data_IF_526104418955
#
_entry.id   IF_526104418955
#
_cell.length_a   1.000
_cell.length_b   1.000
_cell.length_c   1.000
_cell.angle_alpha   90.00
_cell.angle_beta   90.00
_cell.angle_gamma   90.00
#
_symmetry.space_group_name_H-M   'P 1'
#
loop_
_entity.id
_entity.type
_entity.pdbx_description
1 polymer ?
#
# COMPACT_ATOMS: atom_id res chain seq x y z
N UNK A 1 37.60 -3.31 -14.71
CA UNK A 1 36.52 -3.12 -13.24
C UNK A 1 35.42 -3.72 -13.92
N UNK A 2 34.51 -4.47 -13.23
CA UNK A 2 33.13 -4.66 -13.79
C UNK A 2 32.41 -3.19 -13.25
N UNK A 3 31.62 -2.43 -13.42
CA UNK A 3 30.48 -1.72 -12.80
C UNK A 3 30.32 -2.31 -11.72
N UNK A 4 29.93 -1.83 -10.54
CA UNK A 4 29.24 -2.36 -9.41
C UNK A 4 27.22 -2.49 -9.76
N UNK A 5 26.87 -1.91 -10.94
CA UNK A 5 25.95 -1.72 -11.47
C UNK A 5 25.48 -3.11 -12.46
N UNK A 6 27.01 -3.57 -13.18
CA UNK A 6 26.68 -4.93 -14.16
C UNK A 6 26.77 -6.15 -12.98
N UNK A 7 27.79 -5.91 -12.07
CA UNK A 7 27.64 -6.84 -11.27
C UNK A 7 26.34 -6.93 -10.29
N UNK A 8 25.61 -6.02 -9.88
CA UNK A 8 23.52 -6.43 -9.36
C UNK A 8 22.83 -6.93 -10.77
N UNK A 9 23.11 -6.54 -12.36
CA UNK A 9 22.32 -7.14 -12.92
C UNK A 9 22.79 -8.64 -12.93
N UNK A 10 24.18 -8.70 -13.16
CA UNK A 10 24.42 -10.42 -13.32
C UNK A 10 23.55 -11.43 -12.03
N UNK A 11 23.53 -10.79 -10.72
CA UNK A 11 23.09 -11.20 -9.85
C UNK A 11 21.73 -11.44 -9.56
N UNK A 12 21.07 -10.24 -10.14
CA UNK A 12 19.63 -9.95 -10.40
C UNK A 12 18.89 -10.89 -11.45
N UNK A 13 19.59 -11.81 -12.09
CA UNK A 13 19.50 -13.15 -13.06
C UNK A 13 18.57 -14.56 -12.40
N UNK A 14 19.92 -14.61 -11.02
CA UNK A 14 19.53 -15.50 -10.26
C UNK A 14 18.46 -15.23 -9.14
N UNK A 15 18.11 -13.91 -8.79
CA UNK A 15 17.44 -13.45 -7.66
C UNK A 15 16.18 -13.77 -8.34
N UNK A 16 16.18 -13.40 -9.62
CA UNK A 16 14.28 -12.85 -9.75
C UNK A 16 13.85 -14.21 -10.75
N UNK A 17 13.04 -14.48 -10.42
CA UNK A 17 12.18 -15.25 -11.91
C UNK A 17 11.51 -14.27 -12.49
N UNK A 18 11.29 -13.50 -12.41
CA UNK A 18 10.51 -12.60 -13.51
C UNK A 18 11.13 -10.67 -12.92
N UNK A 19 11.68 -10.01 -13.20
CA UNK A 19 12.09 -8.23 -13.07
C UNK A 19 11.73 -8.16 -14.18
N UNK A 20 10.60 -6.66 -14.46
CA UNK A 20 10.02 -5.84 -14.90
C UNK A 20 10.38 -4.50 -14.49
N UNK A 21 11.16 -3.81 -15.22
CA UNK A 21 11.74 -2.43 -14.91
C UNK A 21 11.27 -1.06 -15.85
N UNK A 22 10.20 -0.39 -14.82
CA UNK A 22 9.49 0.41 -16.40
C UNK A 22 10.07 1.78 -15.78
N UNK A 23 10.20 2.94 -16.61
CA UNK A 23 10.60 4.10 -16.03
C UNK A 23 9.11 5.28 -16.84
N UNK A 24 9.03 5.85 -15.68
CA UNK A 24 8.29 6.79 -16.18
C UNK A 24 8.49 8.31 -15.82
N UNK A 25 8.15 9.18 -16.47
CA UNK A 25 8.61 10.80 -16.79
C UNK A 25 8.67 11.62 -14.86
N UNK A 26 7.71 10.66 -14.27
CA UNK A 26 7.69 11.51 -13.24
C UNK A 26 7.30 10.58 -11.91
N UNK A 27 7.52 11.35 -10.44
CA UNK A 27 7.62 10.06 -9.48
C UNK A 27 6.30 10.09 -9.10
N UNK A 28 5.79 8.20 -9.20
CA UNK A 28 4.73 7.92 -8.40
C UNK A 28 4.41 8.25 -7.06
N UNK A 29 2.97 8.71 -6.94
CA UNK A 29 2.91 9.56 -5.41
C UNK A 29 1.56 8.16 -4.75
N UNK A 30 0.62 7.46 -5.59
CA UNK A 30 -0.02 6.61 -5.57
C UNK A 30 -0.44 5.87 -6.67
N UNK A 31 -0.56 3.99 -5.93
CA UNK A 31 -1.21 3.37 -6.95
C UNK A 31 -2.36 2.38 -6.40
N UNK A 32 -3.02 1.62 -6.80
CA UNK A 32 -4.03 0.62 -6.55
C UNK A 32 -4.12 -0.39 -7.81
N UNK A 33 -4.79 -1.16 -7.49
CA UNK A 33 -4.88 -2.33 -8.52
C UNK A 33 -6.70 -1.98 -9.09
N UNK A 34 -6.85 -1.85 -10.45
CA UNK A 34 -7.82 -1.58 -10.80
C UNK A 34 -8.77 -3.73 -10.66
N UNK A 35 -7.92 -3.96 -11.27
CA UNK A 35 -8.38 -6.29 -11.68
C UNK A 35 -7.09 -6.29 -11.84
N UNK A 36 -6.87 -7.52 -12.16
CA UNK A 36 -5.81 -8.67 -12.25
C UNK A 36 -4.61 -8.44 -13.50
N UNK A 37 -4.58 -7.48 -14.28
CA UNK A 37 -3.86 -6.81 -15.05
C UNK A 37 -3.78 -5.45 -15.55
N UNK A 38 -4.37 -4.67 -14.20
CA UNK A 38 -4.28 -3.34 -14.96
C UNK A 38 -4.33 -2.30 -13.58
N UNK A 39 -3.27 -1.85 -13.33
CA UNK A 39 -2.64 -1.17 -12.13
C UNK A 39 -3.36 0.96 -12.76
N UNK A 40 -3.82 1.24 -11.57
CA UNK A 40 -3.67 2.65 -11.61
C UNK A 40 -2.64 3.34 -10.94
N UNK A 41 -2.07 4.44 -11.87
CA UNK A 41 -1.05 5.15 -11.06
C UNK A 41 -1.46 6.59 -10.96
N UNK A 42 -0.56 7.37 -10.11
CA UNK A 42 -0.69 8.71 -10.47
C UNK A 42 1.03 9.04 -9.73
N UNK A 43 1.07 10.05 -10.86
CA UNK A 43 2.11 10.49 -11.22
C UNK A 43 2.80 12.25 -10.50
N UNK A 44 3.67 13.02 -10.06
CA UNK A 44 3.77 14.24 -9.98
C UNK A 44 5.18 14.85 -9.98
N UNK A 45 5.22 15.57 -10.83
CA UNK A 45 6.50 16.66 -10.67
C UNK A 45 6.42 17.98 -10.57
N UNK A 46 6.83 18.43 -9.76
CA UNK A 46 6.15 20.17 -9.66
C UNK A 46 4.96 20.87 -9.69
N UNK A 47 4.81 21.49 -10.88
CA UNK A 47 2.78 21.02 -10.66
C UNK A 47 2.39 20.50 -11.94
N UNK A 48 3.08 19.36 -12.65
CA UNK A 48 2.89 18.20 -13.51
C UNK A 48 2.11 17.01 -12.56
N UNK A 49 1.10 17.02 -12.84
CA UNK A 49 -0.07 15.75 -12.24
C UNK A 49 -0.41 15.13 -13.29
N UNK A 50 -0.38 13.32 -13.07
CA UNK A 50 -1.07 12.94 -14.38
C UNK A 50 -1.60 11.27 -13.35
N UNK A 51 -2.79 10.59 -13.95
CA UNK A 51 -3.42 9.73 -13.54
C UNK A 51 -2.96 9.04 -14.81
N UNK A 52 -2.68 7.85 -14.54
CA UNK A 52 -2.60 6.51 -15.65
C UNK A 52 -3.16 5.04 -15.27
N UNK A 53 -4.09 4.60 -16.40
CA UNK A 53 -4.31 3.25 -16.44
C UNK A 53 -2.93 2.26 -17.26
N UNK A 54 -1.99 1.38 -16.29
CA UNK A 54 -1.18 0.58 -17.25
C UNK A 54 -1.80 -0.98 -16.87
N UNK A 55 -1.58 -1.44 -18.07
CA UNK A 55 -1.78 -2.77 -18.33
C UNK A 55 -0.66 -3.60 -18.19
N UNK A 56 -0.37 -4.69 -17.13
CA UNK A 56 0.93 -5.37 -17.16
C UNK A 56 1.03 -6.00 -18.48
N UNK A 57 2.40 -6.33 -18.71
CA UNK A 57 3.29 -7.05 -19.43
C UNK A 57 2.35 -8.73 -19.18
N UNK A 58 2.02 -9.12 -20.24
CA UNK A 58 1.18 -10.19 -20.84
C UNK A 58 1.88 -11.81 -19.89
N UNK A 59 3.54 -11.52 -20.05
CA UNK A 59 4.49 -12.13 -19.95
C UNK A 59 4.56 -13.03 -18.09
N UNK A 60 4.30 -11.68 -17.72
CA UNK A 60 4.06 -11.75 -16.10
C UNK A 60 2.90 -12.60 -15.32
N UNK A 61 1.34 -12.20 -16.44
CA UNK A 61 0.37 -12.88 -16.23
C UNK A 61 -0.14 -14.08 -16.28
N UNK A 62 1.34 -14.93 -16.62
CA UNK A 62 1.32 -16.39 -16.98
C UNK A 62 1.03 -17.37 -15.99
N UNK A 63 0.65 -18.24 -15.85
CA UNK A 63 1.14 -19.30 -14.78
C UNK A 63 1.76 -20.42 -15.18
N UNK A 64 2.33 -20.61 -16.60
CA UNK A 64 3.28 -21.65 -17.32
C UNK A 64 4.69 -20.93 -18.07
N UNK A 65 5.61 -21.35 -17.47
CA UNK A 65 7.25 -20.82 -18.46
C UNK A 65 6.70 -21.24 -20.65
N UNK A 66 6.34 -22.49 -20.59
CA UNK A 66 6.05 -22.93 -22.03
C UNK A 66 5.52 -22.02 -22.96
N UNK A 67 4.73 -21.39 -22.52
CA UNK A 67 3.76 -20.43 -23.30
C UNK A 67 4.57 -18.82 -23.02
N UNK A 68 5.01 -18.75 -22.39
CA UNK A 68 5.73 -17.12 -21.95
C UNK A 68 6.33 -17.11 -22.53
N UNK A 69 7.44 -18.20 -23.41
CA UNK A 69 8.36 -17.98 -24.59
C UNK A 69 7.59 -17.59 -26.31
N UNK A 70 6.65 -17.78 -26.73
CA UNK A 70 5.75 -17.47 -27.34
C UNK A 70 5.29 -15.75 -27.06
N UNK A 71 4.94 -15.48 -25.70
CA UNK A 71 4.72 -13.71 -25.90
C UNK A 71 5.99 -12.92 -25.92
N UNK A 72 5.14 -11.72 -27.68
CA UNK A 72 6.07 -10.91 -27.32
C UNK A 72 6.28 -9.39 -26.25
N UNK A 73 4.89 -9.23 -25.84
CA UNK A 73 4.69 -8.32 -25.14
C UNK A 73 5.64 -8.45 -23.71
N UNK A 74 6.40 -7.39 -23.41
CA UNK A 74 7.50 -7.47 -22.79
C UNK A 74 7.48 -5.98 -21.29
N UNK A 75 6.31 -4.91 -22.27
CA UNK A 75 6.76 -3.47 -21.77
C UNK A 75 4.95 -3.44 -20.96
N UNK A 76 4.92 -2.69 -20.14
CA UNK A 76 3.67 -2.21 -19.46
C UNK A 76 2.70 -1.06 -20.84
N UNK A 77 1.97 -1.15 -21.04
CA UNK A 77 1.02 -0.52 -21.90
C UNK A 77 0.13 0.60 -21.71
N UNK A 78 0.12 1.56 -21.47
CA UNK A 78 -1.11 2.54 -21.50
C UNK A 78 -2.45 2.62 -21.96
N UNK A 79 -3.05 2.11 -20.94
CA UNK A 79 -4.69 1.95 -21.66
C UNK A 79 -5.19 3.52 -21.63
N UNK A 80 -5.04 4.41 -21.01
CA UNK A 80 -5.89 5.59 -21.02
C UNK A 80 -4.66 6.43 -19.37
N UNK A 81 -4.86 7.68 -19.64
CA UNK A 81 -4.05 8.77 -18.94
C UNK A 81 -5.13 10.20 -18.97
N UNK A 82 -4.61 10.97 -17.52
CA UNK A 82 -5.25 12.26 -17.80
C UNK A 82 -3.88 13.48 -17.00
N UNK A 83 -4.09 14.91 -17.46
CA UNK A 83 -3.67 15.65 -16.14
C UNK A 83 -4.72 15.54 -14.99
N UNK A 84 -4.22 15.58 -13.82
CA UNK A 84 -5.30 16.24 -13.15
C UNK A 84 -4.27 17.81 -12.16
N UNK A 85 -5.27 18.51 -11.31
CA UNK A 85 -4.76 19.74 -10.96
C UNK A 85 -3.59 19.34 -9.39
N UNK A 86 -4.18 18.68 -9.28
CA UNK A 86 -3.40 18.48 -7.77
C UNK A 86 -2.31 17.10 -7.69
N UNK A 87 -1.29 16.63 -6.85
CA UNK A 87 -0.61 16.01 -6.59
C UNK A 87 -1.47 14.71 -5.60
N UNK A 88 -1.94 13.80 -6.06
CA UNK A 88 -2.59 12.90 -5.75
C UNK A 88 -1.69 12.24 -4.72
N UNK A 89 -2.48 12.22 -3.16
CA UNK A 89 -1.38 11.45 -1.97
C UNK A 89 -2.22 9.88 -2.00
N UNK A 90 -3.44 9.63 -2.64
CA UNK A 90 -4.26 8.33 -2.15
C UNK A 90 -4.85 7.87 -3.36
N UNK A 91 -4.97 6.77 -3.94
CA UNK A 91 -5.05 6.47 -5.07
C UNK A 91 -6.08 5.09 -4.44
N UNK A 92 -7.79 4.55 -5.09
CA UNK A 92 -8.21 3.60 -4.81
C UNK A 92 -9.06 3.55 -5.85
N UNK A 93 -8.92 2.54 -6.03
CA UNK A 93 -10.09 1.76 -7.00
C UNK A 93 -11.23 1.65 -6.86
N UNK A 94 -12.42 1.75 -7.28
CA UNK A 94 -14.09 1.48 -6.71
C UNK A 94 -14.29 0.01 -7.06
N UNK A 95 -14.56 -0.63 -6.46
CA UNK A 95 -14.75 -2.44 -6.96
C UNK A 95 -15.92 -2.30 -8.07
N UNK A 96 -15.97 -3.48 -8.55
CA UNK A 96 -17.13 -3.58 -9.82
C UNK A 96 -17.47 -2.63 -10.57
N UNK A 97 -16.58 -1.36 -10.62
CA UNK A 97 -16.86 -0.54 -11.33
C UNK A 97 -15.56 0.41 -12.18
N UNK A 98 -15.54 0.61 -13.53
CA UNK A 98 -14.59 1.32 -14.08
C UNK A 98 -14.45 3.10 -13.84
N UNK A 99 -14.39 3.39 -12.17
CA UNK A 99 -13.66 4.51 -11.52
C UNK A 99 -12.89 4.13 -10.34
N UNK A 100 -12.01 5.00 -10.25
CA UNK A 100 -11.27 5.38 -8.79
C UNK A 100 -11.22 6.49 -8.31
N UNK A 101 -11.12 6.39 -7.06
CA UNK A 101 -11.23 7.50 -5.80
C UNK A 101 -10.03 8.44 -5.88
N UNK A 102 -9.70 9.32 -5.70
CA UNK A 102 -8.41 9.74 -4.93
C UNK A 102 -8.55 10.82 -4.14
N UNK A 103 -7.41 11.24 -3.56
CA UNK A 103 -7.47 11.85 -2.75
C UNK A 103 -5.96 13.04 -2.77
N UNK A 104 -6.24 14.62 -2.79
CA UNK A 104 -5.04 15.41 -3.34
C UNK A 104 -4.37 15.10 -1.56
N UNK A 105 -3.18 15.67 -1.59
CA UNK A 105 -2.08 16.12 -0.54
C UNK A 105 -2.75 17.56 -0.05
N UNK A 106 -2.77 18.43 -0.20
CA UNK A 106 -3.21 19.68 0.29
C UNK A 106 -4.57 20.22 0.22
N UNK A 107 -5.04 19.29 -0.11
CA UNK A 107 -6.76 19.59 0.50
C UNK A 107 -7.35 18.41 1.20
N UNK A 108 -8.28 19.59 2.77
CA UNK A 108 -8.56 18.67 4.03
C UNK A 108 -9.32 17.60 2.82
N UNK A 109 -9.41 16.45 3.42
CA UNK A 109 -10.92 15.72 3.23
C UNK A 109 -11.66 15.58 2.37
N UNK A 110 -11.09 16.07 0.52
CA UNK A 110 -11.76 16.01 -0.26
C UNK A 110 -11.49 14.71 -1.10
N UNK A 111 -12.10 14.38 -2.21
CA UNK A 111 -11.87 12.99 -2.60
C UNK A 111 -12.81 13.49 -4.10
N UNK A 112 -11.71 13.14 -5.20
CA UNK A 112 -12.30 12.96 -6.62
C UNK A 112 -12.45 11.91 -6.93
N UNK A 113 -13.67 11.88 -7.56
CA UNK A 113 -13.97 10.08 -8.57
C UNK A 113 -13.61 10.72 -10.11
N UNK A 114 -12.67 9.64 -10.46
CA UNK A 114 -12.56 9.49 -11.84
C UNK A 114 -13.07 8.30 -13.12
N UNK A 115 -13.61 8.75 -14.05
CA UNK A 115 -14.07 7.56 -14.34
C UNK A 115 -12.56 7.38 -15.38
N UNK A 116 -12.37 5.79 -15.26
CA UNK A 116 -11.17 5.25 -16.34
C UNK A 116 -11.62 5.27 -17.78
N UNK A 117 -10.67 5.17 -18.83
CA UNK A 117 -10.48 4.95 -19.94
C UNK A 117 -11.74 4.02 -20.10
N UNK A 118 -12.47 3.87 -21.63
CA UNK A 118 -13.30 2.49 -22.45
C UNK A 118 -12.73 2.63 -23.60
N UNK A 119 -13.43 1.26 -24.30
CA UNK A 119 -12.89 1.25 -25.58
C UNK A 119 -13.01 2.32 -26.77
N UNK A 120 -13.83 3.28 -26.04
CA UNK A 120 -14.21 4.59 -26.99
C UNK A 120 -13.31 5.91 -26.52
N UNK A 121 -12.51 5.91 -25.54
CA UNK A 121 -11.71 7.25 -24.97
C UNK A 121 -10.33 6.29 -24.25
N UNK A 122 -9.32 6.83 -24.48
CA UNK A 122 -8.09 6.45 -23.62
C UNK A 122 -7.91 7.69 -22.42
N UNK A 123 -8.78 8.87 -22.57
CA UNK A 123 -9.00 9.69 -21.58
C UNK A 123 -9.55 9.07 -19.82
N UNK A 124 -9.09 9.61 -18.93
CA UNK A 124 -9.20 9.41 -17.97
C UNK A 124 -10.04 10.81 -17.41
N UNK A 125 -11.25 10.44 -16.94
CA UNK A 125 -11.91 12.07 -16.19
C UNK A 125 -12.77 12.13 -15.03
N UNK A 126 -12.44 13.15 -14.56
CA UNK A 126 -12.67 13.60 -13.34
C UNK A 126 -14.47 13.88 -13.50
N UNK A 127 -15.17 12.74 -13.20
CA UNK A 127 -16.70 12.93 -12.33
C UNK A 127 -17.43 13.74 -11.77
N UNK A 128 -16.78 13.51 -10.80
CA UNK A 128 -17.37 14.07 -9.65
C UNK A 128 -16.17 14.32 -8.57
N UNK A 129 -16.51 15.52 -7.59
CA UNK A 129 -16.15 15.54 -5.93
C UNK A 129 -16.48 15.62 -5.04
N UNK A 130 -16.22 15.19 -3.87
CA UNK A 130 -16.96 15.11 -2.50
C UNK A 130 -15.70 15.56 -1.75
N UNK A 131 -16.80 16.50 -0.81
CA UNK A 131 -16.17 16.96 0.36
C UNK A 131 -16.50 16.27 2.09
N UNK A 132 -15.65 16.00 2.59
CA UNK A 132 -16.09 15.74 4.29
C UNK A 132 -16.35 17.19 4.81
N UNK A 133 -17.75 17.15 5.38
CA UNK A 133 -18.32 18.18 6.01
C UNK A 133 -17.59 18.66 7.35
N UNK A 134 -16.72 17.41 8.22
CA UNK A 134 -15.75 17.62 9.12
C UNK A 134 -14.44 17.73 8.96
N UNK A 135 -14.00 17.98 7.30
CA UNK A 135 -13.06 18.46 7.12
C UNK A 135 -11.89 18.50 8.19
N UNK A 136 -10.91 17.76 8.29
CA UNK A 136 -9.70 17.80 9.43
C UNK A 136 -8.74 17.51 8.64
N UNK A 137 -7.21 17.49 8.55
CA UNK A 137 -6.05 17.49 7.88
C UNK A 137 -5.90 16.55 6.93
N UNK A 138 -5.12 16.77 5.79
CA UNK A 138 -4.81 16.38 4.55
C UNK A 138 -3.17 15.15 5.03
N UNK A 139 -3.40 14.51 3.85
CA UNK A 139 -4.15 13.87 2.98
C UNK A 139 -5.06 12.43 3.82
N UNK A 140 -6.94 12.32 3.30
CA UNK A 140 -7.36 11.33 3.76
C UNK A 140 -7.13 10.17 3.43
N UNK A 141 -7.18 9.15 3.98
CA UNK A 141 -7.20 8.21 3.81
C UNK A 141 -8.29 7.27 3.00
N UNK A 142 -8.74 6.31 1.89
CA UNK A 142 -10.00 6.07 1.33
C UNK A 142 -9.45 4.59 1.49
N UNK A 143 -11.14 3.77 1.99
CA UNK A 143 -11.05 2.60 1.78
C UNK A 143 -12.39 2.04 0.80
N UNK A 144 -12.60 1.20 0.09
CA UNK A 144 -13.49 0.65 -0.39
C UNK A 144 -14.44 -0.23 0.40
N UNK A 145 -15.74 -0.13 0.66
CA UNK A 145 -16.78 -1.10 1.52
C UNK A 145 -16.49 -2.28 0.60
N UNK A 146 -16.59 -3.19 1.59
CA UNK A 146 -15.98 -4.48 0.43
C UNK A 146 -17.72 -5.54 0.39
N UNK A 147 -17.79 -5.63 -1.16
CA UNK A 147 -19.06 -6.18 -2.01
C UNK A 147 -20.29 -5.24 -2.26
N UNK A 148 -19.55 -3.80 -1.98
CA UNK A 148 -20.27 -2.44 -2.48
C UNK A 148 -19.69 -1.46 -3.44
N UNK A 149 -20.10 -0.63 -3.88
CA UNK A 149 -19.41 0.42 -4.51
C UNK A 149 -19.34 1.94 -3.54
N UNK A 150 -19.39 1.58 -2.46
CA UNK A 150 -19.46 2.91 -1.33
C UNK A 150 -17.45 3.08 -1.00
N UNK A 151 -17.29 3.88 -0.67
CA UNK A 151 -16.27 4.07 0.07
C UNK A 151 -16.05 4.72 1.38
N UNK A 152 -15.31 4.48 2.44
CA UNK A 152 -15.39 5.00 3.97
C UNK A 152 -13.59 5.96 3.34
N UNK A 153 -13.75 7.85 3.56
CA UNK A 153 -12.82 8.00 3.69
C UNK A 153 -12.32 9.30 4.97
N UNK A 154 -11.37 9.39 5.08
CA UNK A 154 -10.75 10.57 6.47
C UNK A 154 -9.59 10.26 6.83
N UNK A 155 -9.11 11.05 7.57
CA UNK A 155 -8.01 11.52 8.06
C UNK A 155 -7.63 11.40 9.55
N UNK A 156 -9.04 11.55 10.23
CA UNK A 156 -9.24 11.30 11.72
C UNK A 156 -9.74 10.30 12.14
N UNK A 157 -10.03 9.78 13.04
CA UNK A 157 -11.30 8.94 13.73
C UNK A 157 -12.49 10.06 14.14
N UNK A 158 -12.13 11.19 14.33
CA UNK A 158 -13.56 12.04 14.39
C UNK A 158 -14.15 12.18 13.36
N UNK A 159 -13.46 12.04 12.04
CA UNK A 159 -14.13 12.54 10.46
C UNK A 159 -14.19 11.73 9.31
N UNK A 160 -14.11 10.22 9.79
CA UNK A 160 -14.52 9.13 8.90
C UNK A 160 -16.08 9.31 7.84
N UNK A 161 -15.97 9.50 6.86
CA UNK A 161 -17.10 9.50 5.94
C UNK A 161 -17.33 7.87 5.07
N UNK A 162 -18.48 7.76 4.86
CA UNK A 162 -18.89 7.02 3.98
C UNK A 162 -19.34 7.57 2.78
N UNK A 163 -19.03 7.25 1.88
CA UNK A 163 -19.78 7.73 0.18
C UNK A 163 -19.99 6.93 -1.02
N UNK A 164 -21.60 6.53 -0.89
CA UNK A 164 -21.48 5.86 -2.45
C UNK A 164 -21.31 7.14 -3.84
N UNK A 165 -20.74 6.29 -4.30
CA UNK A 165 -19.59 6.39 -5.52
C UNK A 165 -20.48 7.10 -6.82
N UNK A 166 -21.73 6.63 -7.15
CA UNK A 166 -22.93 6.44 -7.79
C UNK A 166 -23.44 8.02 -7.80
N UNK A 167 -23.94 8.34 -6.56
CA UNK A 167 -25.03 9.12 -6.14
C UNK A 167 -24.14 10.49 -5.43
N UNK A 168 -22.90 10.41 -5.25
CA UNK A 168 -21.87 11.10 -4.15
C UNK A 168 -22.47 11.47 -2.77
N UNK A 169 -23.87 11.01 -2.52
CA UNK A 169 -23.97 10.87 -1.28
C UNK A 169 -22.98 10.46 0.33
N UNK A 170 -23.02 11.66 1.26
CA UNK A 170 -22.28 11.45 2.27
C UNK A 170 -22.68 11.13 3.34
N UNK A 171 -22.34 10.65 4.38
CA UNK A 171 -22.86 9.85 5.54
C UNK A 171 -21.54 9.84 6.29
N UNK A 172 -21.72 10.96 7.57
CA UNK A 172 -20.52 11.16 8.57
C UNK A 172 -20.63 9.60 9.07
N UNK A 173 -19.19 9.36 9.73
CA UNK A 173 -19.08 8.14 10.04
C UNK A 173 -18.26 7.93 11.25
N UNK A 174 -17.79 9.14 11.70
CA UNK A 174 -16.23 9.29 13.02
C UNK A 174 -17.03 9.35 14.48
N UNK A 175 -16.13 9.07 15.59
CA UNK A 175 -16.18 8.44 16.68
C UNK A 175 -15.98 10.27 17.17
N UNK A 176 -15.68 10.44 18.47
CA UNK A 176 -15.56 11.62 19.54
C UNK A 176 -14.12 11.23 19.50
N UNK A 177 -12.98 10.77 18.94
CA UNK A 177 -12.09 10.60 19.45
C UNK A 177 -11.06 11.39 17.84
N UNK A 178 -10.16 11.81 17.91
CA UNK A 178 -9.60 13.10 17.63
C UNK A 178 -7.89 12.48 17.19
N UNK A 179 -7.90 11.52 16.90
CA UNK A 179 -6.20 11.21 16.64
C UNK A 179 -6.05 10.87 15.49
N UNK A 180 -5.02 10.99 14.39
CA UNK A 180 -4.81 10.98 13.01
C UNK A 180 -5.09 9.44 12.79
N UNK A 181 -5.70 8.93 11.61
CA UNK A 181 -5.12 7.38 11.18
C UNK A 181 -3.78 7.63 10.15
N UNK A 182 -3.14 6.42 10.20
CA UNK A 182 -2.04 5.83 8.85
C UNK A 182 -2.64 5.16 8.00
N UNK A 183 -3.66 4.34 8.37
CA UNK A 183 -4.42 3.48 7.64
C UNK A 183 -5.59 2.52 7.96
N UNK A 184 -5.97 2.42 6.85
CA UNK A 184 -7.41 2.46 7.21
C UNK A 184 -8.54 0.75 6.04
N UNK A 185 -8.49 -0.20 6.74
CA UNK A 185 -9.06 -1.03 6.01
C UNK A 185 -10.17 -1.96 6.89
N UNK A 186 -11.12 -3.11 6.08
CA UNK A 186 -12.06 -3.75 6.28
C UNK A 186 -11.48 -5.32 6.65
N UNK A 187 -12.15 -5.66 8.18
CA UNK A 187 -11.51 -7.33 8.39
C UNK A 187 -12.28 -7.93 8.28
N UNK A 188 -14.00 -7.84 7.41
CA UNK A 188 -15.08 -8.02 6.81
C UNK A 188 -16.02 -7.02 6.62
N UNK A 189 -17.17 -7.71 5.96
CA UNK A 189 -17.95 -6.42 5.34
C UNK A 189 -18.77 -5.55 6.03
N UNK A 190 -18.37 -5.54 7.19
CA UNK A 190 -19.07 -4.47 7.97
C UNK A 190 -17.91 -3.90 8.89
N UNK A 191 -17.11 -4.52 9.19
CA UNK A 191 -16.01 -4.00 10.10
C UNK A 191 -14.75 -3.65 9.60
N UNK A 192 -15.01 -2.14 9.94
CA UNK A 192 -13.76 -1.27 9.20
C UNK A 192 -12.49 -1.36 10.96
N UNK A 193 -11.93 -1.11 10.71
CA UNK A 193 -10.39 -1.08 11.46
C UNK A 193 -9.39 -0.20 10.88
N UNK A 194 -9.29 1.12 11.72
CA UNK A 194 -8.13 1.94 11.72
C UNK A 194 -6.72 1.84 12.57
N UNK A 195 -5.89 2.28 12.06
CA UNK A 195 -4.01 2.62 13.09
C UNK A 195 -4.06 3.73 13.08
N UNK A 196 -4.21 4.30 14.06
CA UNK A 196 -3.84 5.34 14.92
C UNK A 196 -2.32 5.73 14.41
N UNK A 197 -1.65 7.10 13.97
CA UNK A 197 -0.64 7.14 13.37
C UNK A 197 0.70 7.09 14.60
N UNK A 198 0.39 7.67 15.18
CA UNK A 198 1.27 8.31 16.56
C UNK A 198 1.46 6.78 17.72
N UNK A 199 0.26 6.02 17.77
CA UNK A 199 0.25 5.38 18.92
C UNK A 199 0.34 4.00 18.39
N UNK A 200 -0.30 3.50 16.80
CA UNK A 200 -0.20 2.38 16.63
C UNK A 200 -1.42 1.37 17.22
N UNK A 201 -2.27 2.37 17.85
CA UNK A 201 -3.59 1.72 18.49
C UNK A 201 -4.40 1.65 17.31
N UNK A 202 -5.59 0.20 17.28
CA UNK A 202 -6.50 0.01 16.31
C UNK A 202 -7.31 0.27 16.61
N UNK A 203 -8.81 0.49 16.02
CA UNK A 203 -10.03 1.39 16.42
C UNK A 203 -10.67 0.75 15.54
N UNK A 204 -12.00 0.23 15.88
CA UNK A 204 -13.06 -0.52 15.36
C UNK A 204 -14.14 0.11 14.94
N UNK A 205 -15.30 -0.21 13.99
CA UNK A 205 -16.20 0.01 13.76
C UNK A 205 -16.87 -0.45 12.60
N UNK A 206 -18.37 -1.22 13.13
CA UNK A 206 -18.92 -1.30 12.89
C UNK A 206 -20.42 -0.85 11.70
N UNK A 207 -19.85 -0.59 10.57
CA UNK A 207 -20.86 0.24 9.94
C UNK A 207 -22.52 -0.12 10.16
N UNK A 208 -23.01 -1.40 10.48
CA UNK A 208 -24.60 -1.40 10.84
C UNK A 208 -24.65 -0.73 12.19
N UNK A 209 -24.18 -0.54 12.74
CA UNK A 209 -23.96 0.17 14.33
C UNK A 209 -23.95 1.82 13.69
N UNK A 210 -24.53 2.27 15.13
CA UNK A 210 -24.50 4.11 15.29
C UNK A 210 -22.96 4.19 15.76
N UNK A 211 -22.20 4.63 14.61
CA UNK A 211 -20.69 4.65 15.24
C UNK A 211 -20.18 5.45 15.93
N UNK A 212 -21.10 6.36 16.61
CA UNK A 212 -20.64 7.28 17.75
C UNK A 212 -20.66 6.35 19.05
N UNK A 213 -20.85 4.88 19.00
CA UNK A 213 -20.76 3.64 19.41
C UNK A 213 -19.54 3.31 19.32
N UNK A 214 -18.32 3.54 19.27
CA UNK A 214 -17.06 2.80 19.05
C UNK A 214 -16.88 1.67 19.95
N UNK A 215 -17.13 0.05 19.25
CA UNK A 215 -16.22 -0.65 20.36
C UNK A 215 -14.51 -0.69 20.09
N UNK A 216 -14.40 -0.16 21.05
CA UNK A 216 -12.73 0.03 21.67
C UNK A 216 -12.12 -1.40 21.89
N UNK A 217 -11.64 -1.90 21.07
CA UNK A 217 -11.02 -3.21 21.73
C UNK A 217 -9.22 -2.40 22.09
N UNK A 218 -8.75 -2.19 22.63
CA UNK A 218 -7.25 -1.29 22.97
C UNK A 218 -6.24 -2.51 22.86
N UNK A 219 -5.46 -2.40 21.88
CA UNK A 219 -4.05 -2.86 21.88
C UNK A 219 -3.21 -2.45 22.54
N UNK A 220 -2.79 -2.68 23.84
CA UNK A 220 -1.70 -2.34 24.76
C UNK A 220 -1.16 -0.83 23.80
N UNK A 221 -1.25 -0.01 24.56
CA UNK A 221 -0.60 1.56 24.34
C UNK A 221 0.71 1.55 24.50
N UNK A 222 2.02 1.99 24.12
CA UNK A 222 3.31 1.96 24.01
C UNK A 222 3.56 3.88 24.50
N UNK A 223 3.87 3.89 25.99
CA UNK A 223 4.46 4.72 26.18
C UNK A 223 6.14 4.56 25.76
N UNK A 224 6.16 5.06 24.42
CA UNK A 224 7.61 5.33 23.71
C UNK A 224 7.87 6.77 24.43
N UNK A 225 8.74 7.19 25.22
CA UNK A 225 9.83 7.89 25.17
C UNK A 225 10.44 8.67 23.85
N UNK A 226 10.19 8.07 23.02
CA UNK A 226 10.52 8.51 21.48
C UNK A 226 9.19 8.62 20.66
N UNK A 227 9.30 9.50 19.97
CA UNK A 227 8.05 9.79 18.84
C UNK A 227 8.16 8.38 17.86
N UNK A 228 7.00 8.20 17.34
CA UNK A 228 7.03 7.03 16.41
C UNK A 228 6.19 7.24 15.75
N UNK A 229 5.64 6.88 14.32
CA UNK A 229 4.70 6.11 13.71
C UNK A 229 4.44 5.26 13.09
N UNK A 230 3.04 4.58 13.30
CA UNK A 230 2.57 3.17 12.83
C UNK A 230 1.84 3.35 11.65
N UNK A 231 1.88 2.41 10.91
CA UNK A 231 0.68 1.71 9.67
C UNK A 231 0.47 0.33 10.16
N UNK A 232 -0.50 -0.07 9.32
CA UNK A 232 -1.24 -1.44 9.53
C UNK A 232 -1.24 -1.96 7.90
N UNK A 233 -1.55 -2.85 7.50
CA UNK A 233 -2.69 -3.92 6.87
C UNK A 233 -3.22 -5.18 7.49
N UNK A 234 -4.30 -5.10 6.99
CA UNK A 234 -5.20 -6.51 7.74
C UNK A 234 -4.93 -7.50 6.90
N UNK A 235 -4.83 -8.76 7.88
CA UNK A 235 -4.63 -10.09 6.86
C UNK A 235 -5.87 -10.93 7.08
N UNK A 236 -5.99 -12.24 6.74
CA UNK A 236 -6.95 -13.49 7.26
C UNK A 236 -7.13 -13.79 8.58
N UNK A 237 -6.50 -13.76 9.21
CA UNK A 237 -6.06 -13.94 10.27
C UNK A 237 -5.74 -13.05 11.70
N UNK A 238 -5.86 -11.65 10.78
CA UNK A 238 -5.61 -10.47 12.11
C UNK A 238 -5.26 -9.32 11.38
N UNK A 239 -4.64 -8.53 12.01
CA UNK A 239 -3.66 -7.43 11.78
C UNK A 239 -2.12 -7.12 12.15
N UNK A 240 -1.08 -6.96 10.88
CA UNK A 240 -0.26 -7.06 11.06
C UNK A 240 -0.14 -5.33 11.41
N UNK A 241 1.15 -4.52 12.48
CA UNK A 241 1.47 -3.35 12.68
C UNK A 241 2.76 -2.73 12.30
N UNK A 242 3.49 -2.10 11.52
CA UNK A 242 4.79 -1.83 11.52
C UNK A 242 5.12 -0.29 11.78
N UNK A 243 6.23 -0.11 12.63
CA UNK A 243 6.54 0.67 13.18
C UNK A 243 7.15 1.44 12.26
N UNK A 244 7.58 2.83 12.18
CA UNK A 244 9.00 3.54 12.01
C UNK A 244 9.86 3.38 12.37
N UNK A 245 10.34 2.34 13.83
CA UNK A 245 11.46 2.35 14.08
C UNK A 245 11.88 0.66 13.93
N UNK A 246 11.28 -0.10 12.71
CA UNK A 246 11.19 -1.44 11.97
C UNK A 246 10.70 -2.05 13.41
N UNK A 247 9.91 -2.13 14.13
CA UNK A 247 8.68 -3.06 14.95
C UNK A 247 7.90 -3.45 14.15
N UNK A 248 7.80 -4.92 14.23
CA UNK A 248 6.41 -5.19 13.58
C UNK A 248 5.61 -6.19 14.19
N UNK A 249 4.09 -5.94 14.59
CA UNK A 249 3.34 -6.20 15.54
C UNK A 249 2.45 -7.18 15.02
N UNK A 250 1.80 -8.40 15.55
CA UNK A 250 0.57 -9.15 15.00
C UNK A 250 -0.40 -8.99 15.83
N UNK A 251 -1.95 -8.78 15.63
CA UNK A 251 -3.06 -8.46 16.66
C UNK A 251 -3.80 -9.54 15.73
N UNK A 252 -4.19 -10.53 16.58
CA UNK A 252 -5.50 -11.88 16.57
C UNK A 252 -6.45 -10.96 15.99
N UNK A 253 -7.03 -11.66 15.29
CA UNK A 253 -8.81 -11.67 14.49
C UNK A 253 -9.59 -12.22 15.71
N UNK A 254 -10.40 -11.09 16.33
CA UNK A 254 -11.24 -11.64 17.79
C UNK A 254 -10.61 -11.38 18.64
N UNK A 255 -9.12 -11.39 18.57
CA UNK A 255 -8.42 -10.07 20.06
C UNK A 255 -7.99 -9.13 19.75
N UNK A 256 -8.90 -7.70 19.78
CA UNK A 256 -8.13 -6.77 19.00
C UNK A 256 -6.83 -6.15 20.46
N UNK A 257 -7.11 -6.86 21.03
CA UNK A 257 -6.35 -6.32 23.05
C UNK A 257 -5.09 -6.66 23.08
N UNK A 258 -4.46 -7.83 22.36
CA UNK A 258 -3.09 -8.50 23.13
C UNK A 258 -2.32 -8.34 21.13
N UNK A 259 -1.30 -8.11 21.47
CA UNK A 259 -0.03 -8.46 20.14
C UNK A 259 0.38 -10.01 20.86
N UNK A 260 0.00 -10.63 19.32
CA UNK A 260 0.12 -12.02 19.48
C UNK A 260 1.58 -12.60 19.29
N UNK A 261 2.24 -11.55 18.49
CA UNK A 261 3.27 -11.72 17.64
C UNK A 261 4.31 -10.06 17.71
N UNK A 262 5.78 -10.32 17.85
CA UNK A 262 6.38 -9.11 18.50
C UNK A 262 7.95 -9.27 17.53
N UNK A 263 8.44 -8.40 16.43
CA UNK A 263 9.72 -8.75 15.99
C UNK A 263 10.35 -7.08 15.65
N UNK A 264 11.33 -7.28 15.85
CA UNK A 264 12.79 -6.07 15.40
C UNK A 264 13.21 -6.00 14.01
N UNK A 265 12.84 -5.44 12.80
CA UNK A 265 13.23 -5.89 11.72
C UNK A 265 14.83 -5.34 11.34
N UNK A 266 15.25 -4.41 12.33
CA UNK A 266 16.57 -3.90 12.35
C UNK A 266 16.70 -2.94 11.29
N UNK A 267 15.51 -2.75 10.59
CA UNK A 267 14.79 -1.42 10.15
C UNK A 267 14.69 0.21 10.74
N UNK A 268 15.28 1.41 10.14
CA UNK A 268 14.89 2.45 11.20
C UNK A 268 15.15 3.76 10.16
N UNK A 269 13.83 4.50 10.37
CA UNK A 269 13.87 5.48 9.46
C UNK A 269 14.17 6.91 10.11
N UNK A 270 15.15 7.75 9.69
CA UNK A 270 15.67 8.33 10.25
C UNK A 270 14.49 10.36 10.18
N UNK A 271 13.62 9.99 9.29
CA UNK A 271 13.19 11.98 8.99
C UNK A 271 11.41 11.32 8.17
N UNK A 272 11.65 10.61 7.88
CA UNK A 272 10.23 11.03 6.51
C UNK A 272 9.21 9.60 6.82
N UNK A 273 7.89 9.72 7.18
CA UNK A 273 7.27 8.44 7.67
C UNK A 273 6.18 8.09 6.50
N UNK A 274 5.92 9.15 5.54
CA UNK A 274 4.75 9.54 4.50
C UNK A 274 4.17 8.20 3.83
N UNK A 275 5.27 7.23 3.50
CA UNK A 275 5.59 6.12 2.93
C UNK A 275 5.85 4.62 3.41
N UNK A 276 5.72 4.23 4.66
CA UNK A 276 5.72 3.65 5.55
C UNK A 276 4.40 2.50 4.79
N UNK A 277 4.97 1.10 4.31
CA UNK A 277 4.03 0.13 3.86
C UNK A 277 4.71 -1.44 4.51
N UNK A 278 3.66 -2.04 5.02
CA UNK A 278 3.72 -2.97 5.21
C UNK A 278 2.52 -3.92 4.67
N UNK A 279 2.50 -5.01 3.61
CA UNK A 279 1.05 -6.03 3.42
C UNK A 279 1.69 -7.69 3.37
N UNK A 280 1.14 -8.49 3.61
CA UNK A 280 1.11 -9.80 3.84
C UNK A 280 0.26 -10.49 2.49
N UNK A 281 0.91 -11.79 2.62
CA UNK A 281 -0.11 -12.73 1.65
C UNK A 281 -1.28 -12.99 2.03
N UNK A 282 -2.33 -12.69 1.81
CA UNK A 282 -3.91 -13.51 2.10
C UNK A 282 -3.52 -14.89 2.97
N UNK A 283 -3.36 -15.83 2.06
CA UNK A 283 -3.03 -16.93 2.66
C UNK A 283 -1.38 -17.27 3.03
N UNK A 284 -0.98 -16.74 3.03
CA UNK A 284 0.62 -16.64 4.14
C UNK A 284 1.07 -15.52 4.74
N UNK A 285 0.54 -15.35 5.88
CA UNK A 285 0.36 -14.22 6.64
C UNK A 285 1.99 -13.95 7.26
N UNK A 286 2.77 -15.09 7.50
CA UNK A 286 4.43 -15.57 7.88
C UNK A 286 4.78 -14.78 6.36
N UNK A 287 4.64 -14.40 5.76
CA UNK A 287 5.40 -13.77 4.89
C UNK A 287 5.18 -11.91 4.65
N UNK A 288 5.88 -11.67 4.77
CA UNK A 288 5.89 -9.60 5.45
C UNK A 288 6.57 -9.40 4.58
N UNK A 289 6.10 -8.03 3.80
CA UNK A 289 6.92 -6.96 2.85
C UNK A 289 6.57 -6.40 3.49
N UNK A 290 7.78 -5.21 3.78
CA UNK A 290 8.10 -3.74 4.18
C UNK A 290 8.70 -2.67 3.01
N UNK A 291 8.07 -1.94 2.94
CA UNK A 291 8.76 -0.72 2.31
C UNK A 291 8.76 0.82 3.04
N UNK A 292 9.32 1.80 2.38
CA UNK A 292 9.55 3.00 2.85
C UNK A 292 10.52 3.22 4.04
N UNK A 293 11.19 2.58 4.21
CA UNK A 293 12.54 2.93 5.16
C UNK A 293 13.74 3.54 4.14
N UNK A 294 13.98 2.99 3.26
CA UNK A 294 14.71 3.37 1.79
C UNK A 294 14.32 3.52 0.28
N UNK A 295 15.37 3.39 -0.32
CA UNK A 295 14.81 2.72 -1.41
C UNK A 295 14.49 1.24 -2.01
N UNK A 296 14.37 0.05 -0.89
CA UNK A 296 13.88 -1.21 -0.84
C UNK A 296 12.72 -1.69 -0.85
N UNK A 297 12.50 -2.85 -1.05
CA UNK A 297 11.17 -3.78 -0.57
C UNK A 297 12.16 -4.80 -0.11
N UNK A 298 11.55 -4.72 1.06
CA UNK A 298 12.44 -6.27 2.01
C UNK A 298 11.12 -6.96 2.17
N UNK A 299 11.08 -8.34 2.23
CA UNK A 299 10.44 -9.74 2.60
C UNK A 299 11.27 -10.27 3.88
N UNK A 300 10.56 -10.26 4.74
CA UNK A 300 10.55 -11.37 6.03
C UNK A 300 9.79 -12.37 6.42
N UNK A 301 10.57 -13.17 6.94
CA UNK A 301 9.60 -14.61 7.61
C UNK A 301 9.20 -14.67 9.19
N UNK A 302 8.21 -13.93 9.48
CA UNK A 302 7.58 -13.63 10.81
C UNK A 302 6.46 -14.69 10.99
N UNK A 303 7.36 -15.94 11.21
CA UNK A 303 6.35 -16.93 11.66
C UNK A 303 5.21 -16.75 12.72
N UNK A 304 3.73 -17.28 13.11
CA UNK A 304 2.59 -17.74 14.05
C UNK A 304 4.32 -18.07 15.38
N UNK A 305 4.17 -17.92 16.47
CA UNK A 305 4.58 -18.24 17.82
C UNK A 305 3.32 -19.05 17.98
N UNK A 306 4.40 -20.52 17.49
CA UNK A 306 2.93 -21.47 17.73
C UNK A 306 2.87 -22.24 19.76
N UNK A 307 1.88 -21.71 20.24
CA UNK A 307 1.75 -21.74 22.08
C UNK A 307 2.81 -23.10 22.60
N UNK A 308 4.05 -22.70 22.79
CA UNK A 308 4.49 -22.89 23.44
C UNK A 308 5.62 -21.50 24.23
N UNK A 309 5.05 -21.02 25.41
CA UNK A 309 6.52 -20.68 26.53
C UNK A 309 6.07 -18.65 25.92
N UNK A 310 5.83 -18.37 27.04
CA UNK A 310 5.77 -16.69 27.41
C UNK A 310 6.87 -16.20 26.63
N UNK A 311 6.73 -15.45 25.68
CA UNK A 311 8.07 -15.39 25.33
C UNK A 311 7.79 -13.78 24.49
N UNK A 312 7.40 -12.43 25.43
CA UNK A 312 7.72 -11.07 25.28
C UNK A 312 8.55 -10.19 24.83
N UNK A 313 9.69 -11.20 24.22
CA UNK A 313 10.88 -10.81 23.76
C UNK A 313 11.05 -10.43 22.09
N UNK A 314 11.14 -9.26 22.46
CA UNK A 314 11.66 -8.51 20.95
C UNK A 314 12.29 -9.44 19.78
N UNK A 315 11.90 -10.54 19.06
CA UNK A 315 12.96 -11.37 18.23
C UNK A 315 13.41 -10.43 17.36
N UNK A 316 14.65 -10.24 16.81
CA UNK A 316 15.69 -9.75 15.52
C UNK A 316 15.31 -10.92 14.35
N UNK A 317 14.60 -9.95 13.29
CA UNK A 317 14.15 -11.05 12.09
C UNK A 317 14.98 -10.07 11.37
N UNK A 318 15.92 -11.21 10.21
CA UNK A 318 16.39 -10.82 9.37
C UNK A 318 15.49 -11.02 7.70
N UNK A 319 15.61 -10.39 6.74
CA UNK A 319 14.85 -10.00 5.88
C UNK A 319 15.18 -11.73 5.33
N UNK A 320 14.56 -12.62 4.43
CA UNK A 320 14.60 -13.35 3.71
C UNK A 320 14.88 -13.18 2.06
N UNK A 321 14.61 -12.13 1.79
CA UNK A 321 14.50 -11.45 0.60
C UNK A 321 14.79 -9.81 0.21
N UNK A 322 15.89 -9.12 -0.34
CA UNK A 322 15.90 -7.75 -0.39
C UNK A 322 15.72 -7.23 -1.99
N UNK A 323 14.56 -6.19 -2.51
CA UNK A 323 14.61 -5.45 -3.36
C UNK A 323 15.13 -4.53 -3.45
N UNK A 324 16.42 -4.59 -4.52
CA UNK A 324 17.32 -3.45 -4.51
C UNK A 324 17.35 -2.58 -5.79
N UNK A 325 16.21 -3.31 -7.02
CA UNK A 325 16.02 -2.53 -8.02
C UNK A 325 16.18 -1.10 -8.07
N UNK A 326 15.27 -0.58 -7.33
CA UNK A 326 14.86 1.20 -7.06
C UNK A 326 16.18 2.26 -7.08
N UNK A 327 16.95 1.17 -6.19
CA UNK A 327 18.54 2.07 -5.86
C UNK A 327 19.17 1.81 -6.74
N UNK A 328 19.38 0.93 -7.21
CA UNK A 328 20.09 0.45 -8.90
C UNK A 328 19.69 1.11 -10.29
N UNK A 329 18.53 1.82 -10.28
CA UNK A 329 18.26 2.56 -11.42
C UNK A 329 18.67 3.78 -11.06
N UNK A 330 18.45 4.15 -9.66
CA UNK A 330 18.69 5.52 -9.60
C UNK A 330 20.10 5.96 -9.35
N UNK A 331 21.07 5.20 -9.10
CA UNK A 331 22.67 5.26 -9.45
C UNK A 331 22.75 5.56 -10.50
N UNK A 332 22.53 5.33 -12.11
CA UNK A 332 22.11 5.83 -12.73
C UNK A 332 22.31 7.14 -13.20
N UNK A 333 21.52 7.94 -12.20
CA UNK A 333 21.24 9.14 -12.18
C UNK A 333 22.05 9.71 -10.98
N UNK A 334 21.93 11.30 -10.80
CA UNK A 334 22.83 11.90 -9.80
C UNK A 334 21.44 12.42 -8.59
N UNK A 335 20.72 11.59 -8.19
CA UNK A 335 19.75 12.08 -7.36
C UNK A 335 19.44 11.18 -6.61
N UNK A 336 20.41 10.11 -6.26
CA UNK A 336 20.05 8.82 -5.65
C UNK A 336 20.02 9.14 -3.91
N UNK A 337 20.33 10.26 -3.69
CA UNK A 337 20.56 10.57 -2.05
C UNK A 337 18.47 10.90 -1.36
N UNK A 338 17.66 11.09 -2.29
CA UNK A 338 16.45 11.45 -1.98
C UNK A 338 15.10 10.30 -2.27
N UNK A 339 15.78 8.83 -3.15
CA UNK A 339 15.16 7.81 -3.40
C UNK A 339 14.83 7.53 -2.44
N UNK A 340 13.00 7.08 -2.37
CA UNK A 340 12.80 6.28 -1.06
C UNK A 340 11.52 5.81 -2.20
N UNK A 341 11.39 3.92 -1.83
CA UNK A 341 10.43 3.70 -2.49
C UNK A 341 9.10 3.94 -1.67
N UNK A 342 8.05 4.51 -2.58
CA UNK A 342 6.87 5.25 -2.30
C UNK A 342 5.58 4.65 -1.51
N UNK A 343 5.15 3.27 -2.65
CA UNK A 343 4.86 2.18 -1.97
C UNK A 343 5.78 0.68 -2.91
N UNK A 344 4.75 -0.54 -2.01
CA UNK A 344 4.51 -1.81 -2.98
C UNK A 344 2.97 -2.13 -2.94
N UNK A 345 2.28 -3.21 -3.77
CA UNK A 345 1.13 -3.55 -4.07
C UNK A 345 1.39 -5.32 -4.25
N UNK A 346 0.90 -5.82 -3.55
CA UNK A 346 0.65 -7.06 -3.76
C UNK A 346 -0.03 -7.39 -4.90
N UNK A 347 0.02 -8.66 -6.01
CA UNK A 347 -0.99 -8.95 -7.05
C UNK A 347 -2.05 -9.78 -6.74
N UNK A 348 -3.71 -9.43 -7.21
CA UNK A 348 -4.91 -9.78 -6.18
C UNK A 348 -4.72 -11.27 -6.52
N UNK A 349 -4.56 -12.18 -7.49
CA UNK A 349 -4.59 -13.12 -7.92
C UNK A 349 -2.88 -14.13 -7.90
N UNK A 350 -1.75 -13.50 -7.73
CA UNK A 350 -0.45 -14.27 -7.95
C UNK A 350 0.29 -13.58 -7.29
N UNK A 351 0.15 -14.48 -6.07
CA UNK A 351 0.89 -14.20 -4.46
C UNK A 351 2.21 -14.11 -4.68
N UNK A 352 3.31 -14.38 -5.49
CA UNK A 352 4.20 -13.95 -5.48
C UNK A 352 4.74 -12.99 -6.62
N UNK A 353 3.91 -12.25 -7.43
CA UNK A 353 3.80 -10.97 -8.06
C UNK A 353 3.69 -9.71 -7.32
N UNK A 354 4.34 -9.09 -7.00
CA UNK A 354 4.57 -7.42 -6.56
C UNK A 354 5.18 -6.54 -7.84
N UNK A 355 3.93 -5.85 -7.20
CA UNK A 355 4.72 -3.77 -7.68
C UNK A 355 5.27 -3.22 -6.87
N UNK A 356 6.08 -2.56 -7.41
CA UNK A 356 6.74 -1.85 -6.34
C UNK A 356 7.38 -0.05 -7.23
N UNK A 357 7.33 0.98 -6.63
CA UNK A 357 7.09 2.18 -7.24
C UNK A 357 8.35 2.88 -6.20
N UNK A 358 9.18 4.00 -6.52
CA UNK A 358 9.54 4.80 -6.27
C UNK A 358 9.20 6.32 -6.57
N UNK A 359 10.29 7.42 -5.78
CA UNK A 359 9.73 8.91 -6.22
C UNK A 359 10.85 9.41 -7.23
N UNK A 360 11.61 8.77 -7.58
CA UNK A 360 11.93 8.72 -9.14
C UNK A 360 11.22 8.47 -10.70
N UNK A 361 9.85 8.04 -10.43
CA UNK A 361 9.11 7.07 -11.58
C UNK A 361 9.58 5.70 -11.74
N UNK A 362 10.47 5.37 -10.87
CA UNK A 362 10.69 3.64 -11.60
C UNK A 362 9.76 2.69 -11.26
N UNK A 363 9.30 1.99 -11.76
CA UNK A 363 7.78 0.58 -11.04
C UNK A 363 8.24 -0.30 -11.76
N UNK A 364 8.45 -1.14 -10.72
CA UNK A 364 8.95 -2.54 -11.24
C UNK A 364 7.58 -3.31 -10.79
N UNK A 365 8.05 -4.58 -11.49
CA UNK A 365 7.30 -5.47 -11.47
C UNK A 365 7.75 -6.94 -11.27
N UNK A 366 7.99 -7.54 -10.10
CA UNK A 366 8.79 -8.43 -9.74
C UNK A 366 8.08 -10.22 -8.90
N UNK A 367 8.81 -10.53 -9.61
CA UNK A 367 8.74 -12.34 -8.54
C UNK A 367 10.11 -12.47 -8.48
N UNK A 368 10.21 -12.89 -7.31
CA UNK A 368 11.28 -13.59 -6.76
C UNK A 368 11.71 -15.03 -6.71
N UNK A 369 13.10 -15.98 -6.80
CA UNK A 369 13.09 -17.05 -6.44
C UNK A 369 13.23 -17.26 -4.75
N UNK A 370 12.62 -18.22 -4.35
CA UNK A 370 12.45 -18.65 -3.22
C UNK A 370 13.80 -19.27 -2.39
N UNK A 371 14.71 -19.32 -2.01
CA UNK A 371 16.06 -19.53 -1.95
C UNK A 371 16.10 -20.55 -0.77
N UNK A 372 14.85 -21.05 -0.76
CA UNK A 372 14.32 -22.47 0.37
C UNK A 372 15.20 -24.01 -0.29
N UNK A 373 15.52 -23.55 -1.51
CA UNK A 373 16.30 -25.08 -2.11
C UNK A 373 17.21 -24.89 -2.80
N UNK A 374 18.52 -24.16 -1.88
CA UNK A 374 19.57 -24.53 -1.55
C UNK A 374 20.68 -24.92 -0.49
#
# INVERSE_FOLDING_TARGET
>A
MIDEADDWLFDSIALYQNLYMYDLQHGITAMDWIDDKNVCIATSSGSKHELAELHLPDKLLKASQEKAGLIKNRDFHMNAGCYCPHRVACLKHVPNSRTIATCPDTEACKIQFWKLGTDDTDVIRNISTVENTHSKGSPAHITPVPGTENLVFGSHLDNLCTVDSNTGQVSCTGCQRSERISSMDFTDSNTLICCCQETGELVTFDLREDLTKVKQEHTNNISLDQKCFWTSTVTEFGVLKLSSTGEVRRVEKHNWSTDVGRWNTELNLLSDFSNLTINALPRNEDTVYISGFDSNVYIFNLPMLSSMGSQTDHQVSKPVFKHEGHMQNARMDTQAKLLTTVTHILHPLQHDLVLSAATDGSLHAWQFNDCTDK
#
